data_IF_102441562271
#
_entry.id   IF_102441562271
#
_cell.length_a   1.000
_cell.length_b   1.000
_cell.length_c   1.000
_cell.angle_alpha   90.00
_cell.angle_beta   90.00
_cell.angle_gamma   90.00
#
_symmetry.space_group_name_H-M   'P 1'
#
loop_
_entity.id
_entity.type
_entity.pdbx_description
1 polymer ?
#
# COMPACT_ATOMS: atom_id res chain seq x y z
N UNK A 1 -47.33 67.86 18.97
CA UNK A 1 -47.69 67.01 18.00
C UNK A 1 -46.77 65.61 18.46
N UNK A 2 -47.60 64.92 19.17
CA UNK A 2 -46.04 63.90 20.16
C UNK A 2 -46.61 62.58 18.87
N UNK A 3 -45.23 62.20 18.38
CA UNK A 3 -44.93 60.68 17.82
C UNK A 3 -46.00 59.65 18.92
N UNK A 4 -45.89 58.44 17.76
CA UNK A 4 -46.46 57.36 18.15
C UNK A 4 -46.41 56.15 17.31
N UNK A 5 -44.98 55.69 17.53
CA UNK A 5 -44.17 55.22 16.18
C UNK A 5 -44.65 53.87 16.54
N UNK A 6 -45.37 52.99 15.48
CA UNK A 6 -45.55 51.65 14.99
C UNK A 6 -44.59 50.58 15.60
N UNK A 7 -45.36 49.45 16.14
CA UNK A 7 -45.32 48.05 15.80
C UNK A 7 -43.76 47.38 15.38
N UNK A 8 -43.24 46.61 16.21
CA UNK A 8 -43.39 45.02 15.46
C UNK A 8 -42.98 43.81 16.38
N UNK A 9 -43.46 43.20 17.37
CA UNK A 9 -43.25 41.76 17.71
C UNK A 9 -42.28 40.68 16.94
N UNK A 10 -41.38 40.86 17.20
CA UNK A 10 -40.55 39.58 16.62
C UNK A 10 -39.92 39.03 17.96
N UNK A 11 -40.93 37.17 18.20
CA UNK A 11 -40.42 36.39 19.40
C UNK A 11 -39.75 35.53 18.55
N UNK A 12 -38.01 35.94 18.22
CA UNK A 12 -37.39 34.97 18.09
C UNK A 12 -36.87 33.74 18.77
N UNK A 13 -37.32 32.35 18.50
CA UNK A 13 -37.08 31.36 19.12
C UNK A 13 -36.01 31.48 20.56
N UNK A 14 -36.52 31.45 21.76
CA UNK A 14 -35.86 31.49 23.07
C UNK A 14 -35.30 29.85 23.44
N UNK A 15 -34.19 29.55 22.93
CA UNK A 15 -33.33 28.59 23.29
C UNK A 15 -33.06 28.63 25.14
N UNK A 16 -33.22 27.59 25.74
CA UNK A 16 -33.66 27.27 26.87
C UNK A 16 -31.91 26.59 27.30
N UNK A 17 -30.85 27.52 27.04
CA UNK A 17 -29.66 27.07 27.64
C UNK A 17 -29.41 27.89 28.98
N UNK A 18 -29.81 27.03 30.29
CA UNK A 18 -29.11 27.21 31.54
C UNK A 18 -27.64 27.38 31.84
N UNK A 19 -27.55 29.16 31.29
CA UNK A 19 -25.99 29.14 30.88
C UNK A 19 -25.34 28.31 32.44
N UNK A 20 -24.51 27.61 32.21
CA UNK A 20 -23.72 26.94 32.81
C UNK A 20 -22.63 28.14 33.88
N UNK A 21 -22.27 27.61 34.56
CA UNK A 21 -21.86 28.36 35.83
C UNK A 21 -20.04 28.91 34.88
N UNK A 22 -19.68 30.21 34.52
CA UNK A 22 -18.89 30.61 33.94
C UNK A 22 -17.34 29.74 34.02
N UNK A 23 -17.24 29.79 35.42
CA UNK A 23 -15.94 28.73 35.58
C UNK A 23 -16.07 27.49 35.10
N UNK A 24 -17.22 26.64 34.64
CA UNK A 24 -16.98 25.81 34.33
C UNK A 24 -17.02 25.22 33.01
N UNK A 25 -17.47 26.63 32.35
CA UNK A 25 -17.81 26.48 30.71
C UNK A 25 -15.87 27.11 30.20
N UNK A 26 -14.98 27.74 30.69
CA UNK A 26 -13.48 28.12 30.99
C UNK A 26 -13.09 27.03 30.97
N UNK A 27 -12.74 25.71 32.44
CA UNK A 27 -12.61 24.47 32.20
C UNK A 27 -12.68 23.59 31.29
N UNK A 28 -13.95 23.91 30.71
CA UNK A 28 -14.35 22.51 29.41
C UNK A 28 -13.54 23.24 28.51
N UNK A 29 -13.81 24.15 27.92
CA UNK A 29 -12.62 25.01 26.80
C UNK A 29 -11.22 24.62 27.24
N UNK A 30 -10.71 24.42 28.29
CA UNK A 30 -9.19 24.62 28.46
C UNK A 30 -9.35 22.74 28.01
N UNK A 31 -10.31 22.21 28.81
CA UNK A 31 -9.40 20.71 28.83
C UNK A 31 -9.59 20.30 26.92
N UNK A 32 -10.82 20.76 26.28
CA UNK A 32 -11.34 20.72 24.90
C UNK A 32 -9.77 21.16 23.76
N UNK A 33 -8.76 22.32 24.31
CA UNK A 33 -7.80 22.76 23.96
C UNK A 33 -6.83 21.78 24.15
N UNK A 34 -6.66 21.39 25.14
CA UNK A 34 -5.32 20.50 25.61
C UNK A 34 -5.76 18.89 24.69
N UNK A 35 -6.64 18.87 24.96
CA UNK A 35 -7.29 17.31 24.07
C UNK A 35 -6.89 17.81 22.37
N UNK A 36 -6.73 18.90 21.66
CA UNK A 36 -6.51 19.25 20.64
C UNK A 36 -5.24 19.48 20.23
N UNK A 37 -4.24 19.43 21.17
CA UNK A 37 -3.25 19.98 21.23
C UNK A 37 -2.08 18.58 21.45
N UNK A 38 -2.83 17.63 22.22
CA UNK A 38 -2.23 16.68 22.60
C UNK A 38 -2.47 15.61 21.12
N UNK A 39 -3.71 15.73 20.44
CA UNK A 39 -3.80 14.92 19.37
C UNK A 39 -3.31 15.57 18.28
N UNK A 40 -2.68 16.82 17.89
CA UNK A 40 -2.04 17.02 17.15
C UNK A 40 -0.89 16.48 17.17
N UNK A 41 0.20 16.60 18.36
CA UNK A 41 1.24 16.01 18.64
C UNK A 41 1.14 14.48 18.54
N UNK A 42 -0.23 13.85 18.58
CA UNK A 42 -0.04 12.78 18.65
C UNK A 42 -0.08 11.82 17.14
N UNK A 43 -0.84 13.24 16.31
CA UNK A 43 -0.51 12.52 14.74
C UNK A 43 0.49 12.88 14.35
N UNK A 44 1.45 13.83 14.53
CA UNK A 44 2.86 14.28 14.28
C UNK A 44 3.59 13.53 14.70
N UNK A 45 3.59 12.45 15.62
CA UNK A 45 4.92 11.70 15.96
C UNK A 45 4.41 10.33 15.29
N UNK A 46 3.26 10.26 15.53
CA UNK A 46 2.84 8.86 14.35
C UNK A 46 3.54 9.36 13.34
N UNK A 47 3.19 10.25 12.19
CA UNK A 47 3.67 10.55 11.01
C UNK A 47 5.06 10.44 10.57
N UNK A 48 5.94 10.98 11.70
CA UNK A 48 7.49 10.46 11.87
C UNK A 48 7.68 9.32 12.00
N UNK A 49 6.99 8.42 12.93
CA UNK A 49 7.50 6.83 13.02
C UNK A 49 7.01 6.13 11.77
N UNK A 50 5.68 6.05 11.47
CA UNK A 50 4.91 5.59 9.65
C UNK A 50 6.45 6.26 8.87
N UNK A 51 7.09 7.46 8.76
CA UNK A 51 8.11 8.00 7.85
C UNK A 51 9.30 6.82 7.60
N UNK A 52 9.71 6.64 8.79
CA UNK A 52 11.18 5.45 9.43
C UNK A 52 10.39 4.56 8.85
N UNK A 53 9.70 3.94 9.40
CA UNK A 53 9.05 2.48 9.18
C UNK A 53 9.35 2.10 7.56
N UNK A 54 8.24 2.72 6.73
CA UNK A 54 7.83 3.05 5.56
C UNK A 54 9.56 2.94 4.74
N UNK A 55 10.60 3.88 5.08
CA UNK A 55 11.54 4.07 4.17
C UNK A 55 12.38 2.60 4.56
N UNK A 56 12.29 2.47 5.86
CA UNK A 56 13.00 1.13 6.01
C UNK A 56 12.47 0.10 5.30
N UNK A 57 10.68 -0.36 5.23
CA UNK A 57 10.22 -1.57 3.63
C UNK A 57 10.92 -0.98 2.69
N UNK A 58 10.91 0.12 2.19
CA UNK A 58 11.42 0.42 0.50
C UNK A 58 12.51 0.07 0.49
N UNK A 59 13.73 0.19 1.60
CA UNK A 59 14.73 -0.86 1.34
C UNK A 59 14.89 -1.99 1.07
N UNK A 60 14.15 -2.45 1.61
CA UNK A 60 14.18 -4.40 2.00
C UNK A 60 13.27 -4.58 0.57
N UNK A 61 12.61 -3.96 0.09
CA UNK A 61 11.72 -4.26 -1.20
C UNK A 61 12.56 -4.17 -2.34
N UNK A 62 13.53 -2.86 -2.31
CA UNK A 62 14.34 -2.74 -3.27
C UNK A 62 15.60 -3.77 -3.40
N UNK A 63 15.97 -3.71 -2.26
CA UNK A 63 16.77 -5.31 -2.26
C UNK A 63 16.16 -6.53 -2.53
N UNK A 64 14.83 -6.52 -2.41
CA UNK A 64 14.56 -8.14 -3.08
C UNK A 64 14.28 -7.40 -4.49
N UNK A 65 13.46 -6.41 -5.12
CA UNK A 65 13.58 -6.46 -6.51
C UNK A 65 15.07 -6.41 -7.36
N UNK A 66 16.15 -6.15 -6.51
CA UNK A 66 17.22 -6.17 -7.26
C UNK A 66 17.95 -7.80 -7.25
N UNK A 67 17.78 -8.69 -6.34
CA UNK A 67 18.00 -9.99 -6.34
C UNK A 67 17.00 -10.72 -6.97
N UNK A 68 15.94 -10.21 -7.16
CA UNK A 68 14.92 -11.36 -8.27
C UNK A 68 15.11 -11.02 -9.60
N UNK A 69 15.92 -9.48 -9.82
CA UNK A 69 16.63 -9.13 -11.48
C UNK A 69 17.51 -9.93 -11.54
N UNK A 70 18.45 -10.19 -10.46
CA UNK A 70 19.89 -11.24 -10.58
C UNK A 70 19.56 -12.36 -10.93
N UNK A 71 18.83 -13.12 -10.52
CA UNK A 71 17.95 -14.29 -10.70
C UNK A 71 17.31 -14.61 -11.67
N UNK A 72 16.52 -14.08 -12.33
CA UNK A 72 15.90 -13.59 -13.97
C UNK A 72 17.06 -13.56 -14.98
N UNK A 73 18.12 -12.57 -14.47
CA UNK A 73 19.45 -12.99 -15.48
C UNK A 73 19.61 -14.39 -15.19
N UNK A 74 20.14 -14.66 -14.38
CA UNK A 74 20.94 -16.40 -14.60
C UNK A 74 20.03 -17.37 -14.77
N UNK A 75 18.84 -17.21 -14.56
CA UNK A 75 18.08 -18.56 -14.91
C UNK A 75 17.97 -18.29 -16.91
N UNK A 76 17.98 -16.80 -17.56
CA UNK A 76 18.29 -16.55 -19.02
C UNK A 76 19.70 -16.93 -19.33
N UNK A 77 20.30 -16.62 -18.49
CA UNK A 77 21.53 -17.49 -18.62
C UNK A 77 21.89 -19.25 -18.62
N UNK A 78 21.19 -20.12 -17.64
CA UNK A 78 20.69 -21.03 -17.95
C UNK A 78 19.96 -21.57 -18.83
N UNK A 79 18.97 -20.85 -19.19
CA UNK A 79 17.89 -21.90 -20.05
C UNK A 79 19.06 -21.30 -21.26
N UNK A 80 19.70 -20.44 -21.93
CA UNK A 80 20.31 -20.42 -23.14
C UNK A 80 21.54 -21.47 -22.83
N UNK A 81 22.17 -22.09 -21.89
CA UNK A 81 23.01 -22.74 -22.18
C UNK A 81 22.19 -24.39 -21.93
N UNK A 82 21.30 -24.48 -21.10
CA UNK A 82 20.54 -26.05 -21.07
C UNK A 82 19.25 -25.94 -22.63
N UNK A 83 19.97 -25.13 -23.82
CA UNK A 83 19.33 -25.21 -25.21
C UNK A 83 19.49 -27.06 -25.57
N UNK A 84 18.41 -27.88 -25.48
CA UNK A 84 18.25 -29.07 -26.05
C UNK A 84 19.78 -29.64 -27.17
N UNK A 85 19.91 -28.92 -27.58
CA UNK A 85 21.56 -28.70 -28.67
C UNK A 85 22.44 -29.28 -28.08
N UNK A 86 22.67 -29.18 -26.62
CA UNK A 86 23.50 -30.07 -25.82
C UNK A 86 23.03 -32.01 -25.69
N UNK A 87 22.20 -31.89 -25.41
CA UNK A 87 21.50 -33.30 -24.98
C UNK A 87 21.47 -33.79 -26.53
N UNK A 88 20.81 -33.19 -27.73
CA UNK A 88 20.77 -33.58 -28.75
C UNK A 88 22.06 -33.91 -29.69
N UNK A 89 23.01 -33.08 -29.28
CA UNK A 89 24.42 -33.29 -29.97
C UNK A 89 25.32 -34.48 -28.91
N UNK A 90 25.01 -34.25 -27.87
CA UNK A 90 25.77 -35.65 -27.24
C UNK A 90 24.86 -37.25 -27.53
N UNK A 91 23.64 -37.03 -27.64
CA UNK A 91 22.94 -38.19 -28.36
C UNK A 91 23.10 -38.34 -29.45
N UNK A 92 22.91 -37.79 -30.73
CA UNK A 92 23.86 -38.02 -31.96
C UNK A 92 26.07 -38.52 -32.02
N UNK A 93 26.11 -37.69 -31.01
CA UNK A 93 27.85 -37.92 -31.18
C UNK A 93 27.82 -39.24 -30.52
N UNK A 94 27.55 -39.50 -28.90
CA UNK A 94 27.52 -40.30 -28.41
C UNK A 94 26.54 -42.23 -28.56
N UNK A 95 25.69 -41.75 -28.99
CA UNK A 95 24.66 -42.74 -28.62
C UNK A 95 24.63 -43.20 -30.57
N UNK A 96 24.92 -42.44 -31.61
CA UNK A 96 24.38 -42.39 -32.81
C UNK A 96 23.11 -42.15 -32.94
N UNK A 97 22.11 -42.06 -32.06
CA UNK A 97 20.78 -41.48 -32.21
C UNK A 97 20.35 -40.24 -33.44
N UNK A 98 19.89 -41.02 -34.43
CA UNK A 98 19.13 -40.35 -35.04
C UNK A 98 17.70 -40.37 -35.42
N UNK A 99 17.29 -39.07 -35.74
CA UNK A 99 15.58 -39.31 -35.92
C UNK A 99 15.09 -40.23 -36.82
N UNK A 100 14.04 -41.25 -36.53
CA UNK A 100 13.74 -42.37 -37.25
C UNK A 100 12.71 -41.34 -38.61
N UNK A 101 12.85 -42.52 -39.50
CA UNK A 101 12.07 -42.11 -40.99
C UNK A 101 10.76 -42.19 -40.74
N UNK A 102 9.80 -41.88 -41.00
CA UNK A 102 8.55 -41.80 -41.21
C UNK A 102 8.15 -43.07 -41.56
N UNK A 103 8.49 -43.96 -41.98
CA UNK A 103 8.30 -45.36 -42.23
C UNK A 103 9.42 -46.59 -41.10
N UNK A 104 9.90 -45.93 -39.89
CA UNK A 104 9.70 -46.70 -39.25
C UNK A 104 9.53 -46.30 -37.72
N UNK A 105 7.94 -45.75 -37.89
CA UNK A 105 7.58 -45.30 -36.26
C UNK A 105 6.28 -46.49 -36.54
N UNK A 106 6.38 -47.50 -35.56
CA UNK A 106 4.97 -48.58 -34.97
C UNK A 106 4.47 -47.88 -33.94
N UNK A 107 3.32 -47.68 -34.65
CA UNK A 107 2.73 -47.35 -33.15
C UNK A 107 1.46 -48.51 -32.69
N UNK A 108 2.11 -48.61 -31.13
CA UNK A 108 1.69 -49.94 -30.86
C UNK A 108 0.34 -49.18 -29.66
N UNK A 109 -0.85 -50.44 -30.56
CA UNK A 109 -1.90 -49.96 -29.45
C UNK A 109 -2.07 -50.44 -28.42
N UNK A 110 -2.74 -50.12 -27.22
CA UNK A 110 -2.67 -50.78 -26.30
C UNK A 110 -3.95 -52.26 -25.77
#
# INVERSE_FOLDING_TARGET
>A
MAQGRNASTTSGFGWPVERPRPTLMLLLNGVLLALCLVSSLAVIATSHEIRERYARLQQLENEQQQLQTEWGQLLLEESAWSSPSRIERLASQRLEMRLPDVDEVEVIQP
#
